data_IF_631742938936
#
_entry.id   IF_631742938936
#
_cell.length_a   1.000
_cell.length_b   1.000
_cell.length_c   1.000
_cell.angle_alpha   90.00
_cell.angle_beta   90.00
_cell.angle_gamma   90.00
#
_symmetry.space_group_name_H-M   'P 1'
#
loop_
_entity.id
_entity.type
_entity.pdbx_description
1 polymer ?
#
# COMPACT_ATOMS: atom_id res chain seq x y z
N UNK A 1 7.50 -4.16 18.06
CA UNK A 1 5.90 -3.90 17.81
C UNK A 1 5.19 -5.08 16.73
N UNK A 2 4.99 -5.94 17.01
CA UNK A 2 4.51 -7.70 15.89
C UNK A 2 3.08 -7.37 15.71
N UNK A 3 2.13 -7.08 16.94
CA UNK A 3 1.17 -7.43 17.12
C UNK A 3 0.10 -7.06 15.99
N UNK A 4 0.39 -6.08 15.21
CA UNK A 4 -0.76 -5.73 13.95
C UNK A 4 -0.41 -6.54 12.74
N UNK A 5 0.51 -7.96 12.63
CA UNK A 5 0.58 -8.81 11.86
C UNK A 5 -0.20 -9.86 12.25
N UNK A 6 -0.32 -10.09 13.66
CA UNK A 6 -0.57 -11.27 14.20
C UNK A 6 -2.28 -11.03 14.42
N UNK A 7 -2.91 -9.35 14.58
CA UNK A 7 -4.13 -9.45 14.81
C UNK A 7 -5.19 -9.60 13.36
N UNK A 8 -4.36 -9.21 12.24
CA UNK A 8 -4.83 -9.68 11.14
C UNK A 8 -5.05 -11.26 10.85
N UNK A 9 -3.86 -12.14 10.84
CA UNK A 9 -3.78 -13.08 11.09
C UNK A 9 -5.11 -14.07 11.91
N UNK A 10 -5.10 -13.71 13.18
CA UNK A 10 -6.06 -14.29 13.75
C UNK A 10 -7.77 -13.71 13.47
N UNK A 11 -7.79 -12.77 12.86
CA UNK A 11 -9.27 -12.08 12.35
C UNK A 11 -9.22 -13.07 11.18
N UNK A 12 -8.37 -13.48 10.33
CA UNK A 12 -8.64 -14.12 9.07
C UNK A 12 -9.03 -15.36 9.79
N UNK A 13 -8.54 -16.21 10.59
CA UNK A 13 -8.26 -17.25 10.88
C UNK A 13 -9.49 -17.74 11.95
N UNK A 14 -10.27 -16.52 12.54
CA UNK A 14 -11.47 -16.49 12.79
C UNK A 14 -12.87 -16.58 11.94
N UNK A 15 -12.02 -16.12 11.01
CA UNK A 15 -13.27 -15.84 9.88
C UNK A 15 -13.53 -17.06 9.38
N UNK A 16 -11.88 -17.83 8.65
CA UNK A 16 -12.12 -19.00 8.52
C UNK A 16 -13.32 -20.15 9.23
N UNK A 17 -12.78 -20.12 10.26
CA UNK A 17 -13.55 -20.58 11.66
C UNK A 17 -15.12 -20.51 11.41
N UNK A 18 -15.07 -19.22 11.23
CA UNK A 18 -16.78 -19.25 11.50
C UNK A 18 -17.63 -19.73 10.32
N UNK A 19 -16.60 -19.32 9.39
CA UNK A 19 -17.74 -19.58 7.82
C UNK A 19 -17.41 -21.74 7.93
N UNK A 20 -16.82 -22.24 8.65
CA UNK A 20 -16.69 -23.27 8.55
C UNK A 20 -17.78 -24.14 9.56
N UNK A 21 -17.71 -23.72 10.62
CA UNK A 21 -18.78 -23.73 11.68
C UNK A 21 -20.28 -23.44 11.11
N UNK A 22 -20.83 -22.41 10.46
CA UNK A 22 -22.02 -21.56 10.06
C UNK A 22 -22.22 -22.22 8.68
N UNK A 23 -21.38 -22.58 7.78
CA UNK A 23 -21.83 -23.05 6.46
C UNK A 23 -21.54 -24.34 6.09
N UNK A 24 -21.17 -25.41 7.28
CA UNK A 24 -20.70 -26.44 6.86
C UNK A 24 -20.81 -27.14 6.00
N UNK A 25 -22.27 -27.41 5.79
CA UNK A 25 -23.15 -28.45 4.37
C UNK A 25 -23.11 -27.39 3.00
N UNK A 26 -22.98 -26.41 2.49
CA UNK A 26 -22.25 -25.84 1.73
C UNK A 26 -20.88 -26.48 1.30
N UNK A 27 -19.76 -26.21 2.16
CA UNK A 27 -18.54 -26.50 1.96
C UNK A 27 -17.91 -27.60 1.87
N UNK A 28 -18.73 -28.04 2.66
CA UNK A 28 -18.34 -30.00 2.60
C UNK A 28 -18.46 -30.17 1.10
N UNK A 29 -19.60 -29.82 0.39
CA UNK A 29 -20.80 -30.03 -1.07
C UNK A 29 -19.41 -29.68 -2.03
N UNK A 30 -18.93 -28.26 -1.57
CA UNK A 30 -18.00 -27.77 -2.65
C UNK A 30 -16.48 -27.73 -2.39
N UNK A 31 -16.17 -28.48 -1.51
CA UNK A 31 -14.36 -28.23 -0.92
C UNK A 31 -13.88 -28.03 -2.08
N UNK A 32 -14.03 -29.61 -2.80
CA UNK A 32 -12.40 -29.67 -4.12
C UNK A 32 -12.63 -28.55 -4.55
N UNK A 33 -13.74 -28.08 -5.56
CA UNK A 33 -14.04 -26.80 -6.67
C UNK A 33 -13.20 -25.43 -6.23
N UNK A 34 -14.40 -25.10 -4.75
CA UNK A 34 -14.32 -23.99 -4.23
C UNK A 34 -12.50 -23.89 -3.85
N UNK A 35 -12.06 -24.68 -2.90
CA UNK A 35 -10.60 -24.94 -2.75
C UNK A 35 -9.71 -24.54 -3.72
N UNK A 36 -10.04 -25.19 -4.93
CA UNK A 36 -9.10 -25.08 -6.37
C UNK A 36 -9.01 -23.89 -6.36
N UNK A 37 -10.25 -23.22 -6.95
CA UNK A 37 -10.30 -21.59 -7.14
C UNK A 37 -9.54 -20.53 -6.11
N UNK A 38 -9.92 -21.01 -4.99
CA UNK A 38 -9.49 -19.89 -3.82
C UNK A 38 -8.07 -20.53 -3.57
N UNK A 39 -7.28 -21.51 -4.20
CA UNK A 39 -5.53 -21.58 -4.09
C UNK A 39 -4.96 -20.87 -4.94
N UNK A 40 -5.76 -21.08 -6.37
CA UNK A 40 -5.20 -20.46 -8.00
C UNK A 40 -5.42 -18.72 -7.53
N UNK A 41 -6.64 -18.38 -7.08
CA UNK A 41 -6.26 -16.65 -6.60
C UNK A 41 -6.07 -16.26 -5.69
N UNK A 42 -5.61 -16.81 -4.77
CA UNK A 42 -4.35 -16.89 -3.66
C UNK A 42 -2.99 -16.63 -3.78
N UNK A 43 -2.40 -17.59 -5.03
CA UNK A 43 -1.31 -18.11 -5.06
C UNK A 43 -0.58 -16.38 -6.29
N UNK A 44 -1.60 -16.43 -6.94
CA UNK A 44 -1.21 -15.03 -7.93
C UNK A 44 -1.64 -14.15 -7.23
N UNK A 45 -2.01 -13.79 -6.16
CA UNK A 45 -2.05 -12.41 -5.64
C UNK A 45 -0.75 -12.56 -4.71
N UNK A 46 -0.46 -13.45 -3.79
CA UNK A 46 1.06 -13.70 -3.20
C UNK A 46 2.38 -13.76 -4.70
N UNK A 47 1.68 -14.13 -5.23
CA UNK A 47 3.12 -14.25 -6.09
C UNK A 47 3.39 -12.13 -6.96
N UNK A 48 2.03 -12.02 -7.09
CA UNK A 48 2.13 -9.96 -7.36
C UNK A 48 2.82 -9.33 -6.33
N UNK A 49 2.42 -9.79 -5.01
CA UNK A 49 3.23 -9.14 -4.01
C UNK A 49 4.69 -9.23 -4.08
N UNK A 50 5.05 -11.00 -4.12
CA UNK A 50 6.15 -11.37 -4.06
C UNK A 50 7.22 -10.37 -4.94
N UNK A 51 6.47 -10.80 -5.81
CA UNK A 51 7.59 -9.94 -7.69
C UNK A 51 7.55 -7.99 -7.18
N UNK A 52 6.47 -8.04 -6.98
CA UNK A 52 6.72 -6.56 -6.44
C UNK A 52 7.97 -6.04 -5.21
N UNK A 53 8.10 -6.57 -4.30
CA UNK A 53 9.11 -6.47 -3.50
C UNK A 53 10.16 -7.08 -4.04
N UNK A 54 10.43 -7.97 -4.62
CA UNK A 54 11.53 -8.54 -5.44
C UNK A 54 12.31 -7.23 -6.34
N UNK A 55 10.88 -7.12 -7.18
CA UNK A 55 11.60 -5.54 -8.14
C UNK A 55 12.10 -4.65 -7.60
N UNK A 56 11.16 -4.18 -6.30
CA UNK A 56 11.62 -3.31 -5.31
C UNK A 56 12.45 -2.85 -5.07
N UNK A 57 13.28 -4.07 -4.81
CA UNK A 57 14.58 -4.59 -3.96
C UNK A 57 15.97 -4.26 -5.09
N UNK A 58 15.57 -4.41 -6.22
CA UNK A 58 16.47 -3.90 -7.61
C UNK A 58 16.25 -2.65 -7.98
N UNK A 59 15.35 -2.10 -7.92
CA UNK A 59 15.23 -0.75 -7.94
C UNK A 59 15.43 -0.11 -7.18
N UNK A 60 15.60 -0.40 -5.76
CA UNK A 60 17.07 0.28 -4.75
C UNK A 60 18.39 0.02 -5.05
N UNK A 61 18.91 -0.83 -5.96
CA UNK A 61 20.03 -1.08 -5.60
C UNK A 61 20.41 -0.69 -7.18
N UNK A 62 19.41 0.14 -7.90
CA UNK A 62 20.18 0.69 -9.20
C UNK A 62 20.80 2.19 -8.56
N UNK A 63 21.72 2.63 -9.34
CA UNK A 63 22.29 4.52 -9.31
C UNK A 63 21.03 5.07 -9.88
N UNK A 64 20.72 4.72 -10.61
CA UNK A 64 19.17 5.66 -11.07
C UNK A 64 18.07 5.74 -10.21
N UNK A 65 18.12 5.83 -9.31
CA UNK A 65 17.25 5.32 -7.61
C UNK A 65 17.84 6.46 -6.99
N UNK A 66 19.16 6.66 -6.91
CA UNK A 66 19.78 7.45 -6.31
C UNK A 66 19.30 9.12 -6.99
N UNK A 67 19.48 9.09 -7.93
CA UNK A 67 19.01 10.24 -8.79
C UNK A 67 17.95 11.01 -8.38
N UNK A 68 16.69 9.79 -8.55
CA UNK A 68 15.04 10.09 -8.39
C UNK A 68 15.25 10.89 -6.36
N UNK A 69 15.68 9.77 -5.91
CA UNK A 69 15.95 10.09 -4.44
C UNK A 69 16.27 11.33 -3.87
N UNK A 70 17.46 11.95 -4.83
CA UNK A 70 18.33 13.14 -4.43
C UNK A 70 17.54 14.29 -5.06
N UNK A 71 16.45 14.21 -6.15
CA UNK A 71 16.30 15.20 -6.27
C UNK A 71 14.88 15.43 -5.71
N UNK A 72 14.36 14.37 -5.06
CA UNK A 72 13.10 14.54 -4.10
C UNK A 72 13.89 15.20 -2.58
N UNK A 73 14.99 14.91 -2.36
CA UNK A 73 15.36 15.77 -1.14
C UNK A 73 15.23 17.13 -1.36
N UNK A 74 15.16 17.69 -2.59
CA UNK A 74 14.94 18.98 -2.34
C UNK A 74 13.52 19.65 -1.48
N UNK A 75 12.39 18.64 -0.98
CA UNK A 75 11.62 19.03 -0.30
C UNK A 75 12.06 19.21 0.93
N UNK A 76 11.78 20.08 1.58
CA UNK A 76 11.97 20.81 2.81
C UNK A 76 11.35 20.61 4.07
N UNK A 77 10.23 19.92 3.73
CA UNK A 77 9.09 19.70 4.92
C UNK A 77 9.21 18.00 5.18
N UNK A 78 9.02 17.74 6.62
CA UNK A 78 9.60 16.42 6.49
C UNK A 78 8.59 15.37 5.99
N UNK A 79 7.15 15.82 6.31
CA UNK A 79 5.80 14.95 6.22
C UNK A 79 5.52 15.04 4.49
N UNK A 80 5.80 15.84 4.18
CA UNK A 80 5.83 16.47 2.65
C UNK A 80 6.55 15.63 1.86
N UNK A 81 7.79 15.94 2.09
CA UNK A 81 9.18 14.84 1.52
C UNK A 81 8.59 13.67 2.03
N UNK A 82 8.08 12.99 2.80
CA UNK A 82 7.72 11.53 3.15
C UNK A 82 6.56 11.28 1.94
N UNK A 83 5.68 11.59 2.03
CA UNK A 83 4.13 11.77 1.75
C UNK A 83 4.74 11.32 -0.15
N UNK A 84 5.45 12.38 -0.62
CA UNK A 84 5.82 12.76 -2.01
C UNK A 84 6.56 11.35 -2.48
N UNK A 85 7.21 11.37 -1.92
CA UNK A 85 8.46 9.82 -1.83
C UNK A 85 7.77 8.57 -1.90
N UNK A 86 7.11 8.58 -1.24
CA UNK A 86 6.30 7.18 -0.66
C UNK A 86 5.04 6.75 -2.10
N UNK A 87 4.46 8.10 -1.87
CA UNK A 87 3.84 7.83 -3.30
C UNK A 87 4.47 7.82 -4.75
N UNK A 88 5.21 8.68 -5.01
CA UNK A 88 6.01 8.22 -6.19
C UNK A 88 6.66 7.36 -6.16
N UNK A 89 7.18 6.77 -5.23
CA UNK A 89 7.61 4.88 -5.35
C UNK A 89 6.79 3.92 -5.81
N UNK A 90 5.62 3.85 -5.37
CA UNK A 90 4.58 3.52 -4.94
C UNK A 90 3.92 3.20 -6.71
N UNK A 91 3.81 4.44 -7.45
CA UNK A 91 3.50 4.65 -8.65
C UNK A 91 3.98 4.23 -9.47
N UNK A 92 5.57 3.81 -9.26
CA UNK A 92 6.80 3.28 -10.16
C UNK A 92 6.23 2.11 -10.19
N UNK A 93 6.21 0.89 -8.77
CA UNK A 93 5.89 -0.20 -8.18
C UNK A 93 4.90 -0.25 -8.70
N UNK A 94 3.55 0.41 -8.68
CA UNK A 94 2.34 -0.33 -9.09
C UNK A 94 1.61 -0.93 -7.94
N UNK A 95 2.55 -0.72 -6.71
CA UNK A 95 1.55 -1.01 -5.23
C UNK A 95 2.61 -0.61 -4.43
N UNK A 96 1.18 -0.04 -3.50
CA UNK A 96 1.23 0.49 -2.30
C UNK A 96 2.27 -0.07 -1.16
N UNK A 97 1.92 -1.04 -1.01
CA UNK A 97 2.67 -1.92 0.33
C UNK A 97 4.21 -2.03 -0.68
N UNK A 98 4.60 -2.41 -2.15
CA UNK A 98 5.34 -2.44 -2.22
C UNK A 98 6.61 -1.17 -2.47
N UNK A 99 5.83 -0.01 -2.96
CA UNK A 99 6.54 1.85 -2.58
C UNK A 99 6.86 2.00 -1.72
N UNK A 100 5.90 1.86 -0.49
CA UNK A 100 6.12 1.95 0.89
C UNK A 100 7.45 1.71 1.31
N UNK A 101 7.86 -0.20 1.10
CA UNK A 101 8.91 -0.88 1.78
C UNK A 101 10.36 -0.75 0.81
N UNK A 102 9.69 0.21 -0.25
CA UNK A 102 11.30 0.22 -1.11
C UNK A 102 11.68 2.12 -0.55
N UNK A 103 10.44 2.32 -0.20
CA UNK A 103 11.14 4.14 0.07
C UNK A 103 11.12 4.12 1.89
N UNK A 104 10.62 3.11 2.66
CA UNK A 104 11.35 2.82 3.50
C UNK A 104 13.28 2.13 4.14
N UNK A 105 12.93 1.29 3.48
CA UNK A 105 14.75 0.48 2.71
C UNK A 105 15.58 1.63 2.55
N UNK A 106 15.17 2.75 2.23
CA UNK A 106 16.19 3.31 1.05
C UNK A 106 16.16 4.87 1.94
N UNK A 107 15.30 5.16 2.59
CA UNK A 107 15.03 6.49 3.40
C UNK A 107 14.52 6.81 4.25
N UNK A 108 14.26 5.29 5.38
CA UNK A 108 13.51 5.64 6.44
C UNK A 108 14.97 6.56 7.56
N UNK A 109 16.11 6.60 7.47
CA UNK A 109 16.88 6.68 8.12
C UNK A 109 16.69 8.69 7.96
N UNK A 110 16.90 8.81 7.19
CA UNK A 110 16.46 10.80 6.38
C UNK A 110 15.27 10.96 6.99
N UNK A 111 14.07 10.27 6.95
CA UNK A 111 12.89 10.44 7.36
C UNK A 111 12.82 10.42 8.97
N UNK A 112 13.21 9.39 9.50
CA UNK A 112 13.06 9.76 11.09
C UNK A 112 14.11 10.76 11.55
N UNK A 113 14.96 11.37 11.00
CA UNK A 113 16.43 12.29 11.59
C UNK A 113 15.53 13.90 11.23
N UNK A 114 14.78 13.74 9.87
CA UNK A 114 14.23 14.87 9.46
C UNK A 114 12.85 14.73 10.35
N UNK A 115 11.83 13.95 10.55
CA UNK A 115 10.83 13.90 12.14
C UNK A 115 11.17 14.71 13.52
N UNK A 116 12.75 14.21 14.03
CA UNK A 116 13.10 14.16 14.69
C UNK A 116 13.52 15.75 15.40
N UNK A 117 13.94 15.94 14.16
CA UNK A 117 14.26 17.66 14.03
C UNK A 117 13.25 18.15 14.25
N UNK A 118 12.63 18.05 13.71
CA UNK A 118 10.86 18.84 13.40
C UNK A 118 10.00 18.60 14.16
N UNK A 119 10.70 17.95 15.72
CA UNK A 119 9.88 17.36 16.76
C UNK A 119 8.33 16.59 16.55
N UNK A 120 8.41 15.72 15.45
CA UNK A 120 7.02 14.97 14.74
C UNK A 120 7.41 13.52 15.22
N UNK A 121 6.18 13.59 15.98
CA UNK A 121 6.05 11.93 16.54
C UNK A 121 6.34 11.05 15.59
N UNK A 122 6.98 10.02 15.62
CA UNK A 122 6.86 8.35 15.20
C UNK A 122 5.61 8.15 14.26
N UNK A 123 4.57 8.37 15.46
CA UNK A 123 3.39 7.44 14.83
C UNK A 123 2.79 8.61 13.70
N UNK A 124 3.04 9.95 13.74
CA UNK A 124 2.27 11.06 12.60
C UNK A 124 3.36 9.93 11.38
N UNK A 125 4.61 10.31 10.93
CA UNK A 125 5.22 9.70 10.09
C UNK A 125 4.32 8.66 9.51
N UNK A 126 5.05 7.35 10.32
CA UNK A 126 3.96 6.64 10.28
C UNK A 126 2.92 6.11 9.26
N UNK A 127 1.87 6.87 9.80
CA UNK A 127 0.73 7.38 9.32
C UNK A 127 0.59 7.99 7.91
N UNK A 128 1.23 8.97 8.16
CA UNK A 128 1.97 9.53 6.50
C UNK A 128 1.78 8.94 5.02
N UNK A 129 2.82 8.11 5.83
CA UNK A 129 3.65 7.20 5.20
C UNK A 129 2.67 5.87 4.34
N UNK A 130 1.80 5.42 5.34
CA UNK A 130 0.93 4.25 5.46
C UNK A 130 -0.50 5.30 4.43
N UNK A 131 -0.84 6.42 4.80
CA UNK A 131 -1.88 7.11 3.73
C UNK A 131 -1.08 7.41 2.94
N UNK A 132 0.37 7.76 2.25
CA UNK A 132 0.41 8.51 1.11
C UNK A 132 0.98 7.12 0.08
N UNK A 133 0.81 5.84 1.17
CA UNK A 133 1.56 4.32 0.29
C UNK A 133 0.84 4.45 -1.20
N UNK A 134 -0.34 4.16 -1.08
CA UNK A 134 -1.76 4.01 -2.48
C UNK A 134 -1.45 5.68 -2.64
N UNK A 135 -1.33 6.43 -3.17
CA UNK A 135 -1.56 7.51 -3.16
C UNK A 135 -1.22 8.04 -4.90
N UNK A 136 -0.83 7.29 -5.58
CA UNK A 136 -0.55 6.62 -7.23
C UNK A 136 -1.68 5.00 -7.87
N UNK A 137 -2.42 4.56 -6.81
CA UNK A 137 -3.17 3.31 -7.11
C UNK A 137 -4.10 3.57 -8.15
N UNK A 138 -3.83 4.91 -9.24
CA UNK A 138 -4.78 5.42 -10.40
C UNK A 138 -4.20 4.38 -11.40
N UNK A 139 -3.36 4.08 -10.96
CA UNK A 139 -2.08 3.79 -12.16
C UNK A 139 -2.77 2.18 -12.93
N UNK A 140 -2.79 1.80 -14.68
CA UNK A 140 -3.42 1.06 -15.34
C UNK A 140 -2.55 -0.06 -14.74
N UNK A 141 -1.20 -0.43 -14.44
CA UNK A 141 -0.66 -1.57 -13.96
C UNK A 141 -0.41 -2.09 -12.54
N UNK A 142 -1.17 -1.32 -11.72
CA UNK A 142 -1.59 -1.20 -10.18
C UNK A 142 -2.19 -2.77 -10.07
N UNK A 143 -1.68 -3.84 -9.45
CA UNK A 143 -2.44 -5.10 -9.26
C UNK A 143 -3.74 -4.84 -8.43
N UNK A 144 -4.15 -4.00 -7.61
CA UNK A 144 -5.36 -3.90 -7.03
C UNK A 144 -6.29 -3.83 -8.22
N UNK A 145 -6.01 -2.56 -8.98
CA UNK A 145 -6.51 -2.11 -10.00
C UNK A 145 -7.13 -3.42 -11.30
N UNK A 146 -6.26 -3.92 -11.57
CA UNK A 146 -6.48 -5.17 -12.29
C UNK A 146 -7.09 -6.52 -11.74
N UNK A 147 -6.94 -7.04 -10.28
CA UNK A 147 -7.67 -7.78 -9.82
C UNK A 147 -9.14 -7.11 -9.65
N UNK A 148 -9.50 -5.95 -8.88
CA UNK A 148 -10.50 -4.75 -9.32
C UNK A 148 -11.80 -5.63 -10.52
N UNK A 149 -10.67 -4.90 -11.57
CA UNK A 149 -11.19 -5.05 -12.77
C UNK A 149 -11.48 -6.69 -13.04
N UNK A 150 -10.71 -7.67 -12.99
CA UNK A 150 -11.20 -8.83 -13.61
C UNK A 150 -12.21 -9.49 -12.49
N UNK A 151 -12.25 -9.35 -11.17
CA UNK A 151 -13.67 -9.87 -10.27
C UNK A 151 -15.30 -8.81 -10.91
N UNK A 152 -14.68 -8.03 -11.40
CA UNK A 152 -15.98 -7.14 -11.67
C UNK A 152 -16.33 -7.47 -13.17
N UNK A 153 -15.56 -7.91 -13.60
CA UNK A 153 -15.83 -8.09 -15.12
C UNK A 153 -15.86 -7.13 -16.30
N UNK A 154 -15.10 -5.85 -15.81
CA UNK A 154 -15.54 -4.65 -16.35
C UNK A 154 -14.16 -4.17 -16.97
N UNK A 155 -13.91 -3.36 -18.11
CA UNK A 155 -13.03 -3.27 -18.93
C UNK A 155 -12.47 -1.38 -18.06
N UNK A 156 -10.86 -1.34 -18.53
CA UNK A 156 -10.56 -0.02 -17.82
C UNK A 156 -11.12 1.17 -18.16
N UNK A 157 -11.66 0.75 -19.68
CA UNK A 157 -12.86 2.16 -20.25
C UNK A 157 -14.07 2.48 -19.25
N UNK A 158 -14.43 1.36 -18.98
CA UNK A 158 -15.79 2.16 -18.06
C UNK A 158 -15.57 2.17 -16.74
N UNK A 159 -14.37 1.84 -15.77
CA UNK A 159 -14.23 1.74 -14.90
C UNK A 159 -13.10 2.70 -14.05
N UNK A 160 -12.19 3.18 -15.01
CA UNK A 160 -10.82 3.73 -14.71
C UNK A 160 -10.84 5.49 -14.63
N UNK A 161 -12.11 6.12 -14.96
CA UNK A 161 -12.75 7.54 -14.29
C UNK A 161 -12.97 7.38 -12.69
N UNK A 162 -13.73 6.12 -12.43
CA UNK A 162 -14.05 5.86 -10.70
C UNK A 162 -13.04 5.63 -10.00
N UNK A 163 -12.52 4.76 -10.33
CA UNK A 163 -11.09 4.61 -9.82
C UNK A 163 -10.01 5.86 -9.79
N UNK A 164 -10.02 6.32 -10.87
CA UNK A 164 -9.21 7.88 -10.86
C UNK A 164 -9.31 8.81 -9.74
N UNK A 165 -10.99 8.87 -9.57
CA UNK A 165 -11.85 9.89 -8.80
C UNK A 165 -11.58 10.07 -7.32
N UNK A 166 -11.48 7.99 -6.70
CA UNK A 166 -11.75 7.42 -5.83
C UNK A 166 -10.21 8.15 -5.33
N UNK A 167 -9.30 7.71 -6.25
CA UNK A 167 -7.73 6.86 -6.24
C UNK A 167 -7.41 9.09 -5.46
N UNK A 168 -7.42 9.84 -6.23
CA UNK A 168 -7.32 11.26 -6.35
C UNK A 168 -7.88 11.76 -5.09
N UNK A 169 -9.09 11.68 -4.68
CA UNK A 169 -9.35 11.96 -3.04
C UNK A 169 -9.04 11.69 -1.61
N UNK A 170 -8.58 9.98 -2.35
CA UNK A 170 -7.59 9.40 -1.21
C UNK A 170 -6.34 10.22 -1.01
N UNK A 171 -5.47 10.36 -2.07
CA UNK A 171 -4.29 10.89 -2.19
C UNK A 171 -4.49 12.34 -1.76
N UNK A 172 -5.30 13.44 -1.84
CA UNK A 172 -5.69 14.57 -1.11
C UNK A 172 -5.54 14.90 0.21
N UNK A 173 -6.17 13.09 0.91
CA UNK A 173 -6.33 13.20 2.13
C UNK A 173 -5.06 13.08 3.20
N UNK A 174 -4.02 12.57 1.79
CA UNK A 174 -2.86 13.17 2.96
C UNK A 174 -2.49 14.21 3.40
N UNK A 175 -2.31 15.13 2.33
CA UNK A 175 -2.50 16.53 2.33
C UNK A 175 -3.18 17.16 3.31
N UNK A 176 -4.55 16.64 3.51
CA UNK A 176 -5.06 17.21 4.70
C UNK A 176 -4.87 16.75 6.09
N UNK A 177 -4.46 15.86 6.14
CA UNK A 177 -4.21 15.20 7.26
C UNK A 177 -2.90 15.95 8.10
N UNK A 178 -1.77 16.27 6.60
CA UNK A 178 -0.72 16.57 7.11
C UNK A 178 -0.91 18.48 7.29
N UNK A 179 -2.04 19.23 6.82
CA UNK A 179 -2.22 20.24 7.13
C UNK A 179 -2.89 20.23 8.36
N UNK A 180 -3.60 19.34 8.96
CA UNK A 180 -4.39 19.25 10.16
C UNK A 180 -3.03 19.03 11.02
N UNK A 181 -2.12 18.36 10.85
CA UNK A 181 -1.34 17.89 12.09
C UNK A 181 -0.59 19.08 12.29
N UNK A 182 -0.10 20.33 11.74
CA UNK A 182 0.70 21.63 11.51
C UNK A 182 -0.51 22.15 12.30
N UNK A 183 -1.58 22.67 11.79
CA UNK A 183 -2.60 23.22 12.67
C UNK A 183 -3.05 23.00 13.74
N UNK A 184 -3.10 21.60 14.79
CA UNK A 184 -3.83 21.42 15.57
C UNK A 184 -2.63 20.44 16.78
N UNK A 185 -1.18 19.63 16.05
CA UNK A 185 -1.02 18.63 16.72
C UNK A 185 -1.58 17.49 16.83
N UNK A 186 -2.46 17.32 16.33
CA UNK A 186 -3.68 16.07 16.49
C UNK A 186 -3.59 15.02 16.17
N UNK A 187 -2.91 15.06 14.79
CA UNK A 187 -3.33 13.62 13.82
C UNK A 187 -1.81 12.99 13.31
#
# INVERSE_FOLDING_TARGET
RIGAIWAVAGALLVGILSVLALAWRPVVGQFAEGTRTAISGAVLAAMNTASEYGFGAVIAALPGFMVVANALGAIKDPLLHEAVTVTGLAGVTGSASGGMSIALAAMSETFIANAQAAGIPMEVLHRVAAMASGGMDSLPHNGAVITLLMVTGLTHRQAYKDIFAVTVIKTLAVFVVIGIHYATGWV
#
